data_IF_178317318860
#
_entry.id   IF_178317318860
#
_cell.length_a   1.000
_cell.length_b   1.000
_cell.length_c   1.000
_cell.angle_alpha   90.00
_cell.angle_beta   90.00
_cell.angle_gamma   90.00
#
_symmetry.space_group_name_H-M   'P 1'
#
loop_
_entity.id
_entity.type
_entity.pdbx_description
1 polymer ?
#
# COMPACT_ATOMS: atom_id res chain seq x y z
N UNK A 1 -33.38 -3.15 21.12
CA UNK A 1 -32.68 -2.20 20.31
C UNK A 1 -31.87 -3.51 18.86
N UNK A 2 -32.11 -3.21 17.51
CA UNK A 2 -31.64 -3.87 16.89
C UNK A 2 -30.01 -3.64 16.75
N UNK A 3 -29.06 -4.17 16.95
CA UNK A 3 -27.81 -4.81 16.97
C UNK A 3 -27.76 -4.61 15.41
N UNK A 4 -27.12 -3.52 14.80
CA UNK A 4 -27.03 -3.69 13.57
C UNK A 4 -26.07 -4.37 13.15
N UNK A 5 -25.50 -5.31 12.99
CA UNK A 5 -24.22 -6.22 12.39
C UNK A 5 -23.83 -5.78 11.29
N UNK A 6 -22.60 -5.21 11.90
CA UNK A 6 -21.51 -4.55 10.79
C UNK A 6 -21.04 -5.64 10.15
N UNK A 7 -20.98 -5.38 8.37
CA UNK A 7 -20.74 -5.90 7.11
C UNK A 7 -19.09 -5.99 7.31
N UNK A 8 -18.20 -7.27 6.70
CA UNK A 8 -17.27 -6.80 6.06
C UNK A 8 -17.07 -6.01 4.88
N UNK A 9 -18.19 -5.75 3.98
CA UNK A 9 -17.77 -4.83 3.36
C UNK A 9 -17.72 -3.11 3.62
N UNK A 10 -18.53 -2.88 5.29
CA UNK A 10 -18.29 -1.61 5.48
C UNK A 10 -16.81 -1.44 6.46
N UNK A 11 -16.30 -2.82 6.45
CA UNK A 11 -15.35 -2.61 7.01
C UNK A 11 -14.29 -2.58 5.92
N UNK A 12 -14.44 -2.85 4.57
CA UNK A 12 -13.32 -2.54 3.48
C UNK A 12 -13.55 -1.40 3.28
N UNK A 13 -15.08 -0.96 3.29
CA UNK A 13 -15.20 0.75 2.99
C UNK A 13 -14.76 2.02 4.16
N UNK A 14 -14.55 1.36 5.36
CA UNK A 14 -13.59 2.30 6.07
C UNK A 14 -12.34 2.43 6.05
N UNK A 15 -11.49 0.73 5.91
CA UNK A 15 -10.52 0.79 5.39
C UNK A 15 -9.24 1.87 3.93
N UNK A 16 -10.66 1.82 2.89
CA UNK A 16 -10.00 2.85 1.87
C UNK A 16 -9.77 4.33 2.43
N UNK A 17 -10.68 4.75 3.60
CA UNK A 17 -10.30 6.06 4.03
C UNK A 17 -8.45 5.95 4.83
N UNK A 18 -7.90 4.90 4.78
CA UNK A 18 -7.30 4.97 5.15
C UNK A 18 -5.58 4.69 4.42
N UNK A 19 -5.12 5.90 4.40
CA UNK A 19 -4.19 6.52 3.74
C UNK A 19 -2.82 6.29 4.21
N UNK A 20 -1.81 6.02 2.91
CA UNK A 20 -0.35 5.68 3.30
C UNK A 20 0.32 7.21 3.77
N UNK A 21 0.90 7.34 4.98
CA UNK A 21 1.37 8.36 5.47
C UNK A 21 2.35 9.25 4.62
N UNK A 22 3.16 8.43 3.63
CA UNK A 22 3.81 8.76 2.81
C UNK A 22 3.70 9.09 1.41
N UNK A 23 2.29 8.42 1.22
CA UNK A 23 2.22 8.33 -0.31
C UNK A 23 0.19 8.69 -0.12
N UNK A 24 -0.17 9.91 0.49
CA UNK A 24 -1.66 10.38 0.90
C UNK A 24 -2.63 10.25 -0.04
N UNK A 25 -2.36 9.85 -1.26
CA UNK A 25 -2.93 9.13 -2.74
C UNK A 25 -3.66 8.14 -2.24
N UNK A 26 -3.21 7.39 -1.95
CA UNK A 26 -3.45 5.66 -2.01
C UNK A 26 -3.50 5.31 -0.50
N UNK A 27 -4.72 4.45 -0.47
CA UNK A 27 -5.12 3.78 0.90
C UNK A 27 -4.51 2.52 1.15
N UNK A 28 -4.55 1.38 2.31
CA UNK A 28 -4.20 0.57 2.35
C UNK A 28 -4.49 -0.52 2.07
N UNK A 29 -6.07 -0.19 1.55
CA UNK A 29 -6.56 -1.24 0.72
C UNK A 29 -5.82 -1.20 -0.92
N UNK A 30 -5.99 -0.09 -1.70
CA UNK A 30 -5.61 0.14 -2.76
C UNK A 30 -4.02 -0.72 -2.82
N UNK A 31 -2.91 -0.49 -1.86
CA UNK A 31 -1.92 -0.71 -2.06
C UNK A 31 -1.65 -2.55 -1.55
N UNK A 32 -2.69 -2.82 -1.35
CA UNK A 32 -2.92 -4.05 -1.44
C UNK A 32 -2.43 -5.16 0.09
N UNK A 33 -2.19 -3.98 0.76
CA UNK A 33 -1.41 -3.86 2.62
C UNK A 33 -2.51 -5.41 3.29
N UNK A 34 -4.03 -5.10 3.03
CA UNK A 34 -5.07 -6.05 4.10
C UNK A 34 -4.81 -7.70 3.50
N UNK A 35 -4.57 -8.42 4.31
CA UNK A 35 -4.65 -9.68 3.82
C UNK A 35 -5.86 -10.40 4.62
N UNK A 36 -6.46 -10.16 5.57
CA UNK A 36 -7.73 -10.68 6.10
C UNK A 36 -8.52 -9.87 6.50
N UNK A 37 -9.33 -10.18 7.29
CA UNK A 37 -10.32 -9.43 8.42
C UNK A 37 -11.40 -10.83 8.77
N UNK A 38 -11.43 -10.59 9.85
CA UNK A 38 -12.01 -11.67 10.76
C UNK A 38 -13.15 -11.36 12.14
N UNK A 39 -14.19 -11.17 11.68
CA UNK A 39 -15.44 -11.19 13.03
C UNK A 39 -15.46 -12.12 13.90
N UNK A 40 -15.40 -11.48 15.09
CA UNK A 40 -15.48 -12.50 16.56
C UNK A 40 -16.56 -11.91 17.75
N UNK A 41 -18.00 -12.77 17.81
CA UNK A 41 -18.93 -12.30 18.70
C UNK A 41 -18.77 -13.06 19.82
N UNK A 42 -18.52 -12.53 20.73
CA UNK A 42 -18.66 -12.89 22.24
C UNK A 42 -19.90 -13.28 22.70
N UNK A 43 -20.28 -14.40 23.31
CA UNK A 43 -21.24 -14.97 24.20
C UNK A 43 -21.91 -14.01 24.84
N UNK A 44 -21.30 -12.85 25.09
CA UNK A 44 -22.29 -11.28 25.73
C UNK A 44 -22.28 -10.10 24.86
N UNK A 45 -21.94 -10.84 23.87
CA UNK A 45 -22.67 -9.49 22.28
C UNK A 45 -21.43 -8.79 22.18
N UNK A 46 -20.07 -8.77 22.68
CA UNK A 46 -19.43 -7.76 22.13
C UNK A 46 -18.39 -8.31 20.85
N UNK A 47 -18.12 -7.16 19.99
CA UNK A 47 -17.95 -7.37 18.90
C UNK A 47 -16.58 -6.90 19.13
N UNK A 48 -15.88 -8.27 18.68
CA UNK A 48 -14.28 -7.79 18.01
C UNK A 48 -13.90 -7.95 16.66
N UNK A 49 -12.92 -6.99 15.94
CA UNK A 49 -12.61 -7.06 14.62
C UNK A 49 -11.03 -7.14 14.39
N UNK A 50 -10.70 -8.22 14.36
CA UNK A 50 -8.79 -8.51 13.39
C UNK A 50 -8.52 -8.51 12.30
N UNK A 51 -7.95 -7.43 11.99
CA UNK A 51 -7.31 -6.93 10.93
C UNK A 51 -5.93 -7.80 10.42
N UNK A 52 -5.60 -8.58 9.65
CA UNK A 52 -4.23 -8.76 9.11
C UNK A 52 -3.97 -8.03 8.04
N UNK A 53 -3.14 -7.46 8.15
CA UNK A 53 -1.89 -6.49 7.39
C UNK A 53 -0.23 -7.25 7.02
N UNK A 54 -0.17 -7.33 5.58
CA UNK A 54 1.56 -7.27 5.61
C UNK A 54 2.35 -5.62 4.81
N UNK A 55 3.01 -5.03 5.33
CA UNK A 55 3.63 -4.50 4.99
C UNK A 55 4.65 -4.54 3.53
N UNK A 56 4.31 -3.35 3.10
CA UNK A 56 5.21 -3.47 1.57
C UNK A 56 6.98 -3.45 1.71
N UNK A 57 7.81 -3.22 2.76
CA UNK A 57 8.87 -3.37 3.20
C UNK A 57 8.96 -3.57 4.49
N UNK A 58 9.84 -4.31 5.43
CA UNK A 58 10.00 -5.22 6.56
C UNK A 58 10.77 -4.22 7.01
N UNK A 59 10.51 -3.61 8.18
CA UNK A 59 11.39 -1.97 8.67
C UNK A 59 10.63 -0.45 8.15
N UNK A 60 9.72 -0.98 7.79
CA UNK A 60 8.94 0.67 7.18
C UNK A 60 8.47 1.50 8.30
N UNK A 61 9.03 2.61 8.39
CA UNK A 61 8.64 3.36 9.82
C UNK A 61 7.39 3.94 10.07
N UNK A 62 6.40 3.47 8.78
CA UNK A 62 4.64 3.97 8.77
C UNK A 62 4.19 2.57 9.36
N UNK A 63 4.73 2.06 9.85
CA UNK A 63 3.93 0.42 10.10
C UNK A 63 3.20 0.84 11.15
N UNK A 64 3.44 1.51 12.05
CA UNK A 64 2.65 1.99 13.99
C UNK A 64 1.88 3.01 13.46
N UNK A 65 2.03 4.07 12.26
CA UNK A 65 1.03 4.62 11.75
C UNK A 65 0.08 4.50 11.80
N UNK A 66 0.39 3.37 10.52
CA UNK A 66 -1.23 2.64 9.80
C UNK A 66 -1.83 2.07 10.71
N UNK A 67 -1.09 1.20 11.41
CA UNK A 67 -2.04 0.24 12.47
C UNK A 67 -2.74 0.90 13.08
N UNK A 68 -2.47 1.82 13.81
CA UNK A 68 -3.07 3.07 14.87
C UNK A 68 -3.97 3.32 13.49
N UNK A 69 -3.96 3.96 12.35
CA UNK A 69 -5.19 4.42 11.76
C UNK A 69 -5.81 3.52 11.29
N UNK A 70 -5.71 2.42 10.94
CA UNK A 70 -6.53 1.38 11.02
C UNK A 70 -7.56 1.21 11.98
N UNK A 71 -6.93 0.92 13.18
CA UNK A 71 -7.90 0.83 14.12
C UNK A 71 -8.64 1.81 14.83
N UNK A 72 -8.04 2.83 14.24
CA UNK A 72 -9.27 4.27 14.82
C UNK A 72 -10.20 4.45 13.62
N UNK A 73 -10.00 4.37 12.54
CA UNK A 73 -10.94 3.83 11.35
C UNK A 73 -12.10 3.12 11.70
N UNK A 74 -11.87 1.75 11.85
CA UNK A 74 -12.73 0.54 11.88
C UNK A 74 -13.25 0.81 13.35
N UNK A 75 -12.67 1.41 14.29
CA UNK A 75 -13.37 1.09 15.84
C UNK A 75 -14.51 2.52 15.99
N UNK A 76 -14.71 3.24 15.05
CA UNK A 76 -15.69 4.32 14.41
C UNK A 76 -17.29 3.27 14.33
N UNK A 77 -16.66 1.79 13.33
CA UNK A 77 -17.96 1.60 12.85
C UNK A 77 -18.89 0.72 14.02
N UNK A 78 -18.02 0.70 15.37
CA UNK A 78 -19.13 0.25 16.66
C UNK A 78 -18.39 -0.87 17.25
N UNK A 79 -17.63 -1.24 16.76
CA UNK A 79 -16.50 -2.23 17.10
C UNK A 79 -16.11 -2.26 18.86
N UNK A 80 -16.34 -2.82 19.87
CA UNK A 80 -15.82 -2.99 21.29
C UNK A 80 -14.35 -3.17 21.70
N UNK A 81 -13.68 -3.80 20.36
CA UNK A 81 -12.34 -3.98 20.03
C UNK A 81 -11.48 -3.81 18.25
N UNK A 82 -11.13 -3.86 18.24
CA UNK A 82 -9.70 -3.71 16.85
C UNK A 82 -8.86 -3.74 16.95
N UNK A 83 -8.41 -5.39 16.50
CA UNK A 83 -6.93 -5.84 16.69
C UNK A 83 -6.26 -5.88 15.29
N UNK A 84 -5.26 -5.17 15.67
CA UNK A 84 -4.40 -5.14 14.35
C UNK A 84 -3.07 -5.86 14.06
N UNK A 85 -3.12 -6.69 13.13
CA UNK A 85 -1.98 -7.89 13.60
C UNK A 85 -1.06 -7.90 11.88
N UNK A 86 0.28 -7.09 12.11
CA UNK A 86 1.20 -7.62 11.16
C UNK A 86 1.31 -8.82 10.73
N UNK A 87 1.21 -9.19 9.32
CA UNK A 87 2.14 -10.29 9.43
C UNK A 87 3.39 -10.47 7.96
N UNK A 88 4.17 -10.85 8.69
CA UNK A 88 5.75 -10.52 8.04
C UNK A 88 6.08 -12.21 7.17
N UNK A 89 5.47 -13.10 7.44
CA UNK A 89 5.28 -14.40 6.66
C UNK A 89 5.05 -14.19 5.31
N UNK A 90 4.10 -13.32 5.34
CA UNK A 90 3.39 -13.13 4.08
C UNK A 90 4.34 -12.22 3.08
N UNK A 91 4.97 -12.50 2.18
CA UNK A 91 5.48 -11.25 1.39
C UNK A 91 4.46 -10.79 0.61
N UNK A 92 4.53 -9.17 0.65
CA UNK A 92 3.89 -8.39 -0.35
C UNK A 92 4.52 -8.34 -1.55
N UNK A 93 4.05 -8.31 -2.32
CA UNK A 93 4.81 -8.29 -3.79
C UNK A 93 4.02 -6.88 -4.41
N UNK A 94 4.31 -6.09 -5.62
CA UNK A 94 3.57 -5.16 -6.09
C UNK A 94 2.61 -5.07 -7.16
N UNK A 95 2.17 -6.35 -7.26
CA UNK A 95 1.21 -7.07 -8.10
C UNK A 95 -0.16 -7.19 -7.11
N UNK A 96 -0.04 -7.21 -5.98
CA UNK A 96 -1.09 -6.70 -5.30
C UNK A 96 -1.80 -5.31 -5.05
N UNK A 97 -0.55 -4.25 -5.66
CA UNK A 97 -1.03 -3.28 -5.71
C UNK A 97 -2.11 -2.84 -6.51
N UNK A 98 -3.42 -2.37 -6.26
CA UNK A 98 -3.98 -2.00 -6.90
C UNK A 98 -4.60 -1.44 -8.77
N UNK A 99 -5.01 -1.49 -10.11
CA UNK A 99 -4.29 -0.87 -11.24
C UNK A 99 -4.51 1.12 -10.68
N UNK A 100 -5.61 1.25 -10.13
CA UNK A 100 -6.17 2.58 -9.99
C UNK A 100 -4.64 3.22 -8.99
N UNK A 101 -4.36 2.30 -8.12
CA UNK A 101 -3.66 2.81 -7.21
C UNK A 101 -1.98 3.20 -7.86
N UNK A 102 -1.83 2.32 -9.52
CA UNK A 102 -0.52 2.38 -9.71
C UNK A 102 -0.58 4.04 -10.62
N UNK A 103 -1.94 4.13 -11.11
CA UNK A 103 -2.60 5.99 -11.71
C UNK A 103 -2.51 6.78 -10.66
N UNK A 104 -2.93 6.97 -9.67
CA UNK A 104 -2.40 7.85 -8.54
C UNK A 104 -0.79 7.95 -8.49
N UNK A 105 -0.16 7.04 -8.39
CA UNK A 105 1.19 7.11 -8.11
C UNK A 105 1.61 8.05 -9.36
N UNK A 106 1.36 7.45 -10.31
CA UNK A 106 2.19 8.42 -11.37
C UNK A 106 1.71 9.70 -11.62
N UNK A 107 0.20 9.93 -11.53
CA UNK A 107 -0.36 11.60 -11.05
C UNK A 107 0.30 12.06 -9.84
N UNK A 108 0.54 11.54 -8.84
CA UNK A 108 1.38 11.81 -7.68
C UNK A 108 2.91 12.58 -7.98
N UNK A 109 3.03 11.83 -9.42
CA UNK A 109 4.55 12.07 -9.68
C UNK A 109 5.74 11.25 -9.08
N UNK A 110 5.37 10.25 -8.83
CA UNK A 110 5.70 8.96 -8.51
C UNK A 110 5.55 7.75 -9.12
N UNK A 111 6.63 7.45 -10.03
CA UNK A 111 6.59 6.41 -10.78
C UNK A 111 6.33 5.07 -10.24
N UNK A 112 5.23 4.28 -10.95
CA UNK A 112 4.25 3.45 -10.28
C UNK A 112 5.76 2.10 -10.63
N UNK A 113 5.63 0.55 -9.41
CA UNK A 113 6.28 -0.25 -9.85
C UNK A 113 6.50 -1.26 -11.21
N UNK A 114 7.36 -1.71 -11.82
CA UNK A 114 7.10 -2.08 -13.09
C UNK A 114 6.39 -3.56 -12.90
N UNK A 115 5.76 -4.71 -13.85
CA UNK A 115 5.30 -5.95 -13.24
C UNK A 115 6.14 -7.02 -13.60
N UNK A 116 6.47 -7.36 -12.59
CA UNK A 116 7.69 -8.55 -12.44
C UNK A 116 6.78 -9.85 -13.36
N UNK A 117 7.15 -9.99 -14.95
CA UNK A 117 6.84 -11.13 -15.58
C UNK A 117 7.82 -12.37 -14.86
N UNK A 118 7.16 -13.59 -14.50
CA UNK A 118 7.68 -14.73 -13.92
C UNK A 118 8.44 -14.66 -13.05
N UNK A 119 8.73 -13.64 -12.28
CA UNK A 119 9.12 -13.17 -10.59
C UNK A 119 10.85 -13.03 -11.09
N UNK A 120 11.40 -12.77 -12.52
CA UNK A 120 12.75 -12.34 -12.37
C UNK A 120 12.49 -10.90 -12.90
N UNK A 121 13.52 -10.03 -12.26
CA UNK A 121 13.78 -8.91 -12.45
C UNK A 121 14.87 -8.89 -13.70
N UNK A 122 14.37 -8.57 -14.65
CA UNK A 122 15.20 -8.40 -15.99
C UNK A 122 16.29 -6.73 -15.93
N UNK A 123 17.61 -7.13 -16.44
CA UNK A 123 17.88 -5.45 -16.57
C UNK A 123 16.75 -4.84 -17.46
N UNK A 124 16.87 -5.17 -18.29
CA UNK A 124 15.70 -4.72 -19.31
C UNK A 124 14.36 -3.82 -18.68
N UNK A 125 13.52 -4.46 -17.98
CA UNK A 125 12.55 -4.25 -16.93
C UNK A 125 12.76 -3.09 -15.93
N UNK A 126 14.15 -3.11 -15.60
CA UNK A 126 14.51 -1.99 -14.55
C UNK A 126 14.96 -0.89 -15.07
N UNK A 127 15.05 -0.93 -16.39
CA UNK A 127 15.53 -0.02 -17.21
C UNK A 127 14.94 0.90 -17.92
N UNK A 128 13.13 0.48 -18.64
CA UNK A 128 12.58 0.81 -18.62
C UNK A 128 11.11 1.26 -18.40
N UNK A 129 11.95 2.11 -17.35
CA UNK A 129 10.69 3.03 -15.92
C UNK A 129 10.66 4.72 -16.87
N UNK A 130 8.95 4.49 -17.08
CA UNK A 130 8.68 5.68 -17.74
C UNK A 130 8.45 6.91 -16.81
N UNK A 131 9.12 8.08 -17.23
CA UNK A 131 9.17 9.11 -15.91
C UNK A 131 7.73 10.15 -15.92
N UNK A 132 7.47 10.05 -14.69
CA UNK A 132 5.80 10.67 -14.81
C UNK A 132 5.70 11.94 -14.99
N UNK A 133 6.81 12.84 -15.48
CA UNK A 133 6.57 14.07 -15.92
C UNK A 133 6.06 14.64 -17.26
N UNK A 134 7.06 13.62 -18.46
CA UNK A 134 6.79 13.69 -19.32
C UNK A 134 6.65 12.38 -20.25
N UNK A 135 6.39 11.21 -19.52
CA UNK A 135 6.17 9.41 -20.08
C UNK A 135 7.48 9.37 -21.08
N UNK A 136 8.20 9.83 -20.98
CA UNK A 136 9.46 9.25 -21.83
C UNK A 136 9.90 8.14 -21.22
N UNK A 137 10.58 7.01 -22.22
CA UNK A 137 11.48 6.00 -20.97
C UNK A 137 12.92 5.90 -21.62
N UNK A 138 13.40 7.28 -21.90
CA UNK A 138 14.93 7.84 -21.86
C UNK A 138 15.01 7.86 -20.27
N UNK A 139 15.30 6.80 -19.42
CA UNK A 139 15.28 7.47 -17.61
C UNK A 139 16.95 5.94 -17.36
N UNK A 140 17.19 6.46 -16.13
CA UNK A 140 18.44 5.39 -16.12
C UNK A 140 17.64 5.43 -14.32
N UNK A 141 18.31 4.28 -13.60
CA UNK A 141 18.55 4.27 -12.14
C UNK A 141 19.43 5.35 -11.67
N UNK A 142 19.43 6.35 -10.67
CA UNK A 142 20.66 6.77 -9.94
C UNK A 142 21.03 6.13 -8.63
N UNK A 143 19.70 5.94 -7.92
CA UNK A 143 19.89 5.00 -6.49
C UNK A 143 19.10 4.25 -6.34
N UNK A 144 19.11 2.89 -5.68
CA UNK A 144 18.39 1.85 -5.50
C UNK A 144 18.11 2.74 -4.07
N UNK A 145 18.11 3.97 -3.42
CA UNK A 145 17.77 4.13 -2.32
C UNK A 145 16.50 5.75 -2.38
N UNK A 146 15.82 5.87 -2.09
CA UNK A 146 14.97 6.84 -2.41
C UNK A 146 15.12 7.60 -1.10
N UNK A 147 13.77 8.38 -0.88
CA UNK A 147 13.25 9.42 0.10
C UNK A 147 12.87 8.14 1.40
N UNK A 148 12.29 7.08 1.39
CA UNK A 148 11.69 5.73 2.20
C UNK A 148 12.28 4.69 1.43
N UNK A 149 12.07 3.76 2.19
CA UNK A 149 12.99 2.27 1.84
C UNK A 149 11.97 1.35 0.61
N UNK A 150 11.16 2.34 0.34
CA UNK A 150 9.88 1.48 -1.16
C UNK A 150 10.07 2.42 -2.17
N UNK A 151 11.10 3.19 -2.22
CA UNK A 151 11.68 4.39 -2.95
C UNK A 151 13.06 4.09 -3.68
N UNK A 152 12.98 5.01 -5.03
CA UNK A 152 13.98 4.70 -5.59
C UNK A 152 14.47 5.59 -6.29
N UNK A 153 15.76 6.35 -6.41
CA UNK A 153 15.84 7.22 -7.60
C UNK A 153 16.58 7.05 -8.89
N UNK A 154 15.02 7.85 -10.07
CA UNK A 154 15.78 8.40 -11.27
C UNK A 154 15.99 9.30 -11.44
N UNK A 155 16.69 9.64 -12.92
CA UNK A 155 16.60 10.65 -14.13
C UNK A 155 16.19 10.47 -15.30
N UNK A 156 15.46 11.37 -15.84
CA UNK A 156 14.70 11.30 -17.36
C UNK A 156 15.67 12.28 -18.03
N UNK A 157 16.76 11.49 -19.37
CA UNK A 157 17.22 12.55 -19.89
C UNK A 157 16.78 12.91 -21.04
N UNK A 158 15.11 12.90 -20.82
CA UNK A 158 13.92 13.78 -21.92
C UNK A 158 14.03 14.91 -21.14
N UNK A 159 13.57 14.82 -20.19
CA UNK A 159 13.11 16.18 -19.56
C UNK A 159 14.03 16.83 -18.28
N UNK A 160 14.52 16.18 -18.03
CA UNK A 160 15.90 16.92 -17.51
C UNK A 160 15.79 16.69 -15.44
N UNK A 161 14.82 15.93 -15.54
CA UNK A 161 14.48 15.84 -13.58
C UNK A 161 14.72 14.46 -13.38
N UNK A 162 15.05 14.28 -12.03
CA UNK A 162 14.98 13.51 -11.21
C UNK A 162 13.38 13.23 -11.21
N UNK A 163 13.13 11.96 -10.36
CA UNK A 163 12.34 11.09 -10.16
C UNK A 163 12.46 10.06 -9.15
N UNK A 164 10.91 10.27 -8.09
CA UNK A 164 11.31 8.70 -7.46
C UNK A 164 10.50 7.69 -8.02
N UNK A 165 10.66 6.38 -8.10
CA UNK A 165 9.69 5.14 -8.63
C UNK A 165 9.87 4.34 -7.22
N UNK A 166 8.12 3.69 -7.28
CA UNK A 166 8.31 2.78 -6.21
C UNK A 166 8.63 1.65 -6.75
N UNK A 167 9.52 0.97 -5.54
CA UNK A 167 10.48 -0.35 -6.27
C UNK A 167 9.33 -1.58 -6.45
N UNK A 168 9.84 -2.23 -7.45
CA UNK A 168 9.19 -3.62 -7.32
C UNK A 168 9.63 -4.63 -6.81
N UNK A 169 8.50 -5.44 -6.01
CA UNK A 169 9.11 -6.32 -5.14
C UNK A 169 8.35 -7.86 -5.62
#
# INVERSE_FOLDING_TARGET
MQIQEITEQQIWSALEGVKDPEIPVISVVEMGMITAIQLQSSVIGNQTCFITMTPTFVGCPAIDVIKKSIREEVIKLGFDDVEVKVDFETQWTSDRMKPEAKLKLEKFGLAPPVILNDNELTLEQLNNVRCPHCHSTDTTLRSAFGSTLCRAIRFCFACKQGFEQFKPV
#
